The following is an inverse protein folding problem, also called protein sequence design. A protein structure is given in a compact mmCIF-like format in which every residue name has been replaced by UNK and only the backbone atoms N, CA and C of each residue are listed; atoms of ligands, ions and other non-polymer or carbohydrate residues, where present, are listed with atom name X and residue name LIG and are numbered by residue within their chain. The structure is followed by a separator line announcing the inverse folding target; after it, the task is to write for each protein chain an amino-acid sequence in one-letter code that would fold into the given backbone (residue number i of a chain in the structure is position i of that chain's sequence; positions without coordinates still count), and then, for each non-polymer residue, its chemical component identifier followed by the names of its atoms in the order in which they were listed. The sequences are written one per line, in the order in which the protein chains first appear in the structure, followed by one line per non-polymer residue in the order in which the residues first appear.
data_IF_619966601279
#
_entry.id   IF_619966601279
#
_cell.length_a   1.000
_cell.length_b   1.000
_cell.length_c   1.000
_cell.angle_alpha   90.00
_cell.angle_beta   90.00
_cell.angle_gamma   90.00
#
_symmetry.space_group_name_H-M   'P 1'
#
loop_
_entity.id
_entity.type
_entity.pdbx_description
1 polymer ?
#
# COMPACT_ATOMS: atom_id res chain seq x y z
N UNK A 1 28.22 -47.04 48.58
CA UNK A 1 27.72 -45.79 49.10
C UNK A 1 28.02 -44.24 47.74
N UNK A 2 29.57 -44.57 47.94
CA UNK A 2 29.66 -43.28 47.03
C UNK A 2 29.57 -42.91 45.66
N UNK A 3 29.69 -44.14 44.94
CA UNK A 3 29.30 -44.40 43.69
C UNK A 3 28.20 -43.79 42.85
N UNK A 4 26.71 -44.24 43.95
CA UNK A 4 25.89 -44.02 43.69
C UNK A 4 25.02 -42.61 43.80
N UNK A 5 26.03 -41.61 44.79
CA UNK A 5 25.73 -40.19 45.01
C UNK A 5 26.47 -39.54 43.49
N UNK A 6 27.71 -40.08 43.59
CA UNK A 6 28.64 -39.51 42.11
C UNK A 6 27.63 -39.51 41.00
N UNK A 7 26.49 -40.66 40.69
CA UNK A 7 25.95 -40.80 39.27
C UNK A 7 24.33 -39.80 39.97
N UNK A 8 23.92 -39.74 40.96
CA UNK A 8 22.74 -38.34 40.91
C UNK A 8 23.34 -37.19 40.76
N UNK A 9 24.48 -36.77 41.28
CA UNK A 9 25.27 -35.32 41.13
C UNK A 9 25.34 -34.94 39.52
N UNK A 10 25.95 -35.72 39.21
CA UNK A 10 26.07 -36.06 37.84
C UNK A 10 24.93 -35.97 36.74
N UNK A 11 23.53 -36.85 36.89
CA UNK A 11 22.66 -36.17 36.45
C UNK A 11 22.14 -34.94 36.30
N UNK A 12 22.19 -34.50 38.05
CA UNK A 12 21.31 -33.22 37.89
C UNK A 12 22.03 -31.88 37.34
N UNK A 13 23.54 -32.46 37.30
CA UNK A 13 24.38 -31.42 36.86
C UNK A 13 24.26 -31.40 35.50
N UNK A 14 24.32 -32.35 35.00
CA UNK A 14 23.78 -32.88 33.27
C UNK A 14 22.29 -31.92 32.68
N UNK A 15 21.14 -32.27 33.91
CA UNK A 15 20.28 -31.66 33.40
C UNK A 15 20.16 -30.56 33.68
N UNK A 16 21.09 -29.52 34.60
CA UNK A 16 21.08 -28.05 34.78
C UNK A 16 21.67 -27.40 34.18
N UNK A 17 22.68 -27.90 32.72
CA UNK A 17 23.63 -27.65 32.27
C UNK A 17 22.14 -28.02 30.68
N UNK A 18 21.60 -28.58 30.52
CA UNK A 18 20.69 -28.76 29.24
C UNK A 18 19.81 -27.66 29.43
N UNK A 19 19.13 -27.37 30.68
CA UNK A 19 17.86 -26.26 31.01
C UNK A 19 18.39 -24.67 30.83
N UNK A 20 19.92 -24.58 30.94
CA UNK A 20 20.66 -23.60 30.69
C UNK A 20 20.75 -23.01 28.90
N UNK A 21 20.93 -24.33 28.51
CA UNK A 21 20.50 -23.85 26.85
C UNK A 21 19.61 -23.27 26.10
N UNK A 22 18.64 -23.55 26.80
CA UNK A 22 17.25 -23.42 26.72
C UNK A 22 16.54 -21.57 26.53
N UNK A 23 17.60 -20.82 26.62
CA UNK A 23 17.46 -19.60 27.47
C UNK A 23 17.95 -18.18 26.48
N UNK A 24 18.57 -18.64 25.48
CA UNK A 24 19.08 -17.85 24.68
C UNK A 24 17.56 -17.47 23.48
N UNK A 25 16.66 -16.72 23.93
CA UNK A 25 15.67 -15.94 23.44
C UNK A 25 16.98 -14.69 22.89
N UNK A 26 17.67 -14.99 21.82
CA UNK A 26 17.55 -13.67 20.81
C UNK A 26 16.27 -12.66 21.23
N UNK A 27 16.17 -11.96 21.89
CA UNK A 27 15.85 -10.43 21.98
C UNK A 27 15.60 -9.72 21.06
N UNK A 28 15.96 -9.87 19.89
CA UNK A 28 15.66 -8.51 18.96
C UNK A 28 14.98 -7.75 19.55
N UNK A 29 15.46 -6.34 20.12
CA UNK A 29 14.94 -5.30 20.64
C UNK A 29 14.48 -4.66 19.55
N UNK A 30 13.42 -4.48 18.84
CA UNK A 30 12.50 -4.05 17.70
C UNK A 30 13.11 -2.07 18.12
N UNK A 31 12.92 -1.50 17.38
CA UNK A 31 12.92 -0.03 17.46
C UNK A 31 10.96 0.05 18.00
N UNK A 32 11.73 1.19 19.05
CA UNK A 32 10.14 1.99 19.37
C UNK A 32 9.65 2.14 17.83
N UNK A 33 8.38 1.77 17.44
CA UNK A 33 7.36 2.26 16.11
C UNK A 33 6.48 3.23 16.80
N UNK A 34 6.69 4.06 16.42
CA UNK A 34 5.63 5.27 17.20
C UNK A 34 4.23 4.69 16.05
N UNK A 35 3.90 4.60 15.05
CA UNK A 35 2.86 3.86 14.26
C UNK A 35 2.15 2.54 15.14
N UNK A 36 0.46 3.24 15.13
CA UNK A 36 -0.44 2.56 15.80
C UNK A 36 -0.82 0.71 15.09
N UNK A 37 -0.73 0.49 14.01
CA UNK A 37 -1.08 -0.75 13.09
C UNK A 37 0.32 -0.96 12.49
N UNK A 38 1.12 -1.98 12.86
CA UNK A 38 2.00 -2.71 12.12
C UNK A 38 2.34 -3.39 11.36
N UNK A 39 2.41 -4.12 10.15
CA UNK A 39 2.69 -5.08 9.67
C UNK A 39 3.84 -5.66 9.16
N UNK A 40 4.81 -6.34 8.98
CA UNK A 40 6.17 -6.46 8.30
C UNK A 40 6.20 -8.19 7.86
N UNK A 41 6.24 -8.30 6.84
CA UNK A 41 6.43 -9.47 6.04
C UNK A 41 7.84 -9.20 5.16
N UNK A 42 8.18 -10.94 5.20
CA UNK A 42 8.87 -11.19 3.69
C UNK A 42 7.54 -11.17 2.34
N UNK A 43 7.93 -10.29 1.42
CA UNK A 43 7.27 -10.48 0.65
C UNK A 43 7.11 -11.90 -0.35
N UNK A 44 8.51 -12.44 -0.26
CA UNK A 44 8.64 -13.64 -1.18
C UNK A 44 7.78 -14.42 -0.80
N UNK A 45 8.06 -15.14 0.75
CA UNK A 45 7.65 -16.22 1.95
C UNK A 45 6.26 -16.20 2.35
N UNK A 46 5.87 -15.06 2.50
CA UNK A 46 5.08 -13.88 3.54
C UNK A 46 4.88 -14.25 4.88
N UNK A 47 6.09 -14.82 5.39
CA UNK A 47 6.34 -14.69 6.74
C UNK A 47 6.39 -13.99 7.42
N UNK A 48 5.76 -13.45 8.52
CA UNK A 48 5.56 -12.21 9.51
C UNK A 48 6.73 -12.52 10.14
N UNK A 49 7.47 -10.82 10.12
CA UNK A 49 8.55 -10.45 10.61
C UNK A 49 8.12 -9.46 11.84
N UNK A 50 7.40 -8.78 11.92
CA UNK A 50 6.86 -7.93 13.12
C UNK A 50 5.58 -7.69 12.68
N UNK A 51 4.64 -7.50 14.15
CA UNK A 51 3.19 -6.74 14.20
C UNK A 51 3.56 -6.20 14.92
N UNK A 52 2.13 -5.12 14.97
CA UNK A 52 1.36 -4.61 15.80
C UNK A 52 0.23 -4.01 15.69
N UNK A 53 -0.83 -4.53 16.33
CA UNK A 53 -2.41 -4.02 16.19
C UNK A 53 -2.62 -4.54 14.76
N UNK A 54 -2.21 -5.43 14.48
CA UNK A 54 -1.93 -5.55 12.56
C UNK A 54 -3.70 -5.94 12.56
N UNK A 55 -4.68 -6.58 13.13
CA UNK A 55 -5.63 -6.62 12.52
C UNK A 55 -6.71 -5.51 13.09
N UNK A 56 -6.06 -4.56 13.83
CA UNK A 56 -7.50 -3.63 14.25
C UNK A 56 -7.87 -2.89 12.82
N UNK A 57 -8.60 -2.26 12.85
CA UNK A 57 -9.30 -1.45 11.56
C UNK A 57 -8.85 0.10 12.08
N UNK A 58 -8.28 0.21 10.74
CA UNK A 58 -8.33 2.10 10.37
C UNK A 58 -8.56 2.42 9.36
N UNK A 59 -8.78 3.80 9.01
CA UNK A 59 -9.50 4.65 7.75
C UNK A 59 -7.74 4.11 7.00
N UNK A 60 -7.81 3.75 5.25
CA UNK A 60 -6.63 3.33 5.09
C UNK A 60 -5.83 4.99 4.56
N UNK A 61 -6.76 6.12 4.49
CA UNK A 61 -6.65 7.28 3.63
C UNK A 61 -6.37 6.57 1.82
N UNK A 62 -5.30 7.29 1.33
CA UNK A 62 -5.07 6.82 -0.05
C UNK A 62 -4.17 6.11 -0.20
N UNK A 63 -3.69 4.96 0.40
CA UNK A 63 -3.29 3.56 0.37
C UNK A 63 -4.53 2.94 -0.04
N UNK A 64 -5.50 2.89 -0.14
CA UNK A 64 -7.04 2.48 -0.81
C UNK A 64 -5.97 2.52 -2.52
N UNK A 65 -5.51 3.63 -3.13
CA UNK A 65 -5.26 3.80 -4.52
C UNK A 65 -4.52 2.27 -5.46
N UNK A 66 -3.36 1.76 -3.93
CA UNK A 66 -2.89 0.49 -4.33
C UNK A 66 -4.10 -0.21 -5.21
N UNK A 67 -4.82 -0.66 -4.61
CA UNK A 67 -6.40 -1.52 -5.02
C UNK A 67 -6.74 -0.81 -6.11
N UNK A 68 -6.93 0.31 -6.16
CA UNK A 68 -7.37 1.09 -7.80
C UNK A 68 -6.38 0.62 -8.78
N UNK A 69 -5.11 0.59 -8.69
CA UNK A 69 -4.04 0.08 -9.49
C UNK A 69 -3.76 -0.90 -9.76
N UNK A 70 -4.08 -1.77 -8.80
CA UNK A 70 -4.41 -4.02 -9.01
C UNK A 70 -5.51 -3.55 -9.83
N UNK A 71 -6.62 -3.34 -9.90
CA UNK A 71 -8.13 -3.52 -10.60
C UNK A 71 -7.67 -2.98 -11.79
N UNK A 72 -7.13 -1.78 -12.19
CA UNK A 72 -6.79 -1.01 -13.32
C UNK A 72 -5.88 -1.85 -14.86
N UNK A 73 -4.84 -2.96 -13.55
CA UNK A 73 -4.09 -3.08 -14.12
C UNK A 73 -4.42 -4.39 -14.51
N UNK A 74 -5.31 -5.32 -13.85
CA UNK A 74 -5.84 -6.33 -14.11
C UNK A 74 -6.96 -6.73 -15.09
N UNK A 75 -7.67 -5.12 -15.61
CA UNK A 75 -8.77 -4.73 -16.41
C UNK A 75 -8.06 -4.48 -17.45
N UNK A 76 -7.33 -3.32 -17.78
CA UNK A 76 -7.25 -2.60 -18.82
C UNK A 76 -5.66 -3.10 -19.36
N UNK A 77 -5.79 -2.39 -20.73
CA UNK A 77 -4.41 -2.12 -21.42
C UNK A 77 -3.99 -1.03 -20.72
N UNK A 78 -2.68 -0.79 -20.77
CA UNK A 78 -1.83 0.54 -20.26
C UNK A 78 -2.33 1.94 -21.41
N UNK A 79 -2.26 1.20 -22.85
CA UNK A 79 -2.95 2.12 -23.52
C UNK A 79 -4.11 2.54 -23.76
N UNK A 80 -4.77 2.00 -23.07
CA UNK A 80 -6.30 2.04 -23.39
C UNK A 80 -6.98 3.57 -23.05
N UNK A 81 -7.36 4.35 -24.15
CA UNK A 81 -7.98 5.48 -23.61
C UNK A 81 -8.79 5.96 -22.67
N UNK A 82 -9.12 6.66 -22.04
CA UNK A 82 -10.01 7.03 -21.12
C UNK A 82 -10.46 8.17 -21.49
N UNK A 83 -11.59 8.55 -21.68
CA UNK A 83 -12.19 10.03 -21.81
C UNK A 83 -12.68 10.41 -20.56
N UNK A 84 -12.38 11.84 -20.10
CA UNK A 84 -12.65 12.15 -19.13
C UNK A 84 -14.20 12.58 -18.60
N UNK A 85 -14.87 11.80 -17.72
CA UNK A 85 -16.58 12.09 -17.62
C UNK A 85 -16.44 13.65 -16.99
N UNK A 86 -17.61 13.85 -16.27
CA UNK A 86 -17.92 15.15 -15.37
C UNK A 86 -17.83 14.98 -14.16
N UNK A 87 -17.84 13.60 -13.22
CA UNK A 87 -17.40 13.80 -11.68
C UNK A 87 -15.92 13.76 -11.51
N UNK A 88 -14.81 12.75 -12.34
CA UNK A 88 -13.81 12.95 -11.72
C UNK A 88 -13.11 14.57 -11.92
N UNK A 89 -13.29 15.10 -12.17
CA UNK A 89 -12.61 17.08 -12.36
C UNK A 89 -13.31 17.22 -10.88
N UNK A 90 -14.34 16.79 -10.48
CA UNK A 90 -14.80 16.82 -8.87
C UNK A 90 -14.79 16.82 -7.90
N UNK A 91 -13.68 15.39 -7.97
CA UNK A 91 -13.21 14.85 -7.13
C UNK A 91 -11.92 15.90 -5.94
N UNK A 92 -12.52 15.83 -4.83
CA UNK A 92 -11.85 16.37 -3.43
C UNK A 92 -10.31 15.94 -3.13
N UNK A 93 -9.77 16.82 -2.64
CA UNK A 93 -8.67 16.52 -2.33
C UNK A 93 -7.38 16.68 -3.62
N UNK A 94 -6.27 15.38 -3.35
CA UNK A 94 -5.15 15.62 -4.11
C UNK A 94 -5.85 15.16 -5.57
N UNK A 95 -5.29 15.99 -7.16
CA UNK A 95 -5.59 15.99 -8.04
C UNK A 95 -4.28 16.09 -8.89
N UNK A 96 -4.20 15.79 -10.10
CA UNK A 96 -3.64 16.27 -11.25
C UNK A 96 -4.17 17.38 -12.18
N UNK A 97 -5.36 17.58 -11.56
CA UNK A 97 -6.35 18.75 -12.55
C UNK A 97 -6.92 17.81 -13.63
N UNK A 98 -7.38 16.88 -14.27
CA UNK A 98 -7.78 16.55 -15.52
C UNK A 98 -9.40 17.13 -15.87
N UNK A 99 -9.50 17.58 -16.82
CA UNK A 99 -11.04 18.22 -17.18
C UNK A 99 -11.43 17.43 -18.06
N UNK A 100 -12.69 17.56 -18.15
CA UNK A 100 -14.23 16.89 -18.78
C UNK A 100 -13.61 17.02 -20.02
N UNK A 101 -13.84 16.12 -20.97
CA UNK A 101 -13.55 16.09 -21.87
C UNK A 101 -11.83 15.55 -22.78
N UNK A 102 -11.28 15.78 -21.55
CA UNK A 102 -9.71 15.11 -22.07
C UNK A 102 -9.96 13.64 -22.17
N UNK A 103 -8.57 13.27 -22.68
CA UNK A 103 -8.61 11.55 -22.79
C UNK A 103 -6.77 11.44 -22.51
N UNK A 104 -6.77 10.73 -21.51
CA UNK A 104 -5.99 10.01 -20.66
C UNK A 104 -5.48 8.61 -21.26
N UNK A 105 -4.42 8.44 -21.37
CA UNK A 105 -4.27 6.68 -21.19
C UNK A 105 -4.34 6.11 -19.55
N UNK A 106 -4.45 4.47 -19.50
CA UNK A 106 -4.40 4.06 -18.30
C UNK A 106 -3.34 4.42 -17.49
N UNK A 107 -2.25 4.43 -18.47
CA UNK A 107 -0.74 4.31 -17.83
C UNK A 107 -0.01 5.87 -17.47
N UNK A 108 -1.33 7.39 -18.10
CA UNK A 108 -1.40 8.27 -17.33
C UNK A 108 -1.99 8.55 -16.00
N UNK A 109 -2.95 7.61 -16.60
CA UNK A 109 -3.82 7.77 -14.83
C UNK A 109 -3.43 7.19 -13.53
N UNK A 110 -2.51 6.19 -14.14
CA UNK A 110 -2.19 5.15 -12.78
C UNK A 110 -0.47 6.08 -12.86
N UNK A 111 0.11 6.98 -13.16
CA UNK A 111 1.16 8.03 -12.92
C UNK A 111 0.43 9.10 -12.11
N UNK A 112 -0.79 9.60 -12.36
CA UNK A 112 -1.16 10.18 -11.02
C UNK A 112 -2.13 9.92 -9.96
N UNK A 113 -2.52 8.45 -10.47
CA UNK A 113 -2.86 8.15 -8.93
C UNK A 113 -1.73 7.56 -7.84
N UNK A 114 -0.41 7.07 -8.76
CA UNK A 114 0.23 6.53 -7.66
C UNK A 114 1.32 7.45 -7.35
N UNK A 115 1.77 8.95 -7.95
CA UNK A 115 2.86 9.70 -7.39
C UNK A 115 2.05 10.92 -7.11
N UNK A 116 1.43 11.39 -7.39
CA UNK A 116 0.43 12.94 -6.87
C UNK A 116 -0.65 12.18 -6.07
N UNK A 117 -0.68 10.82 -6.09
CA UNK A 117 -2.20 11.02 -5.16
C UNK A 117 -3.58 10.84 -5.76
N UNK A 118 -3.46 11.26 -6.83
CA UNK A 118 -4.49 11.79 -7.54
C UNK A 118 -5.97 11.38 -7.04
N UNK A 119 -6.99 11.81 -6.97
CA UNK A 119 -8.40 11.83 -6.93
C UNK A 119 -9.25 11.13 -7.86
N UNK A 120 -9.21 12.54 -8.59
CA UNK A 120 -9.72 12.83 -10.50
C UNK A 120 -9.42 11.64 -10.81
N UNK A 121 -8.15 10.70 -10.77
CA UNK A 121 -7.70 10.11 -11.70
C UNK A 121 -8.31 8.48 -10.93
N UNK A 122 -8.24 8.66 -9.63
CA UNK A 122 -8.74 7.11 -8.99
C UNK A 122 -10.39 6.83 -9.34
N UNK A 123 -10.84 7.93 -9.22
CA UNK A 123 -12.46 8.47 -10.12
C UNK A 123 -12.58 7.90 -11.56
N UNK A 124 -11.74 8.57 -12.15
CA UNK A 124 -11.81 8.47 -13.74
C UNK A 124 -11.47 7.02 -14.05
N UNK A 125 -10.44 6.47 -13.51
CA UNK A 125 -10.40 4.96 -13.18
C UNK A 125 -11.28 4.21 -12.99
N UNK A 126 -11.78 4.37 -11.97
CA UNK A 126 -13.19 3.86 -11.87
C UNK A 126 -14.31 3.68 -12.52
N UNK A 127 -14.57 4.79 -13.30
CA UNK A 127 -15.87 4.95 -14.22
C UNK A 127 -15.25 4.37 -15.07
N UNK A 128 -14.50 4.30 -15.58
CA UNK A 128 -13.64 3.81 -17.23
C UNK A 128 -13.75 1.88 -17.02
N UNK A 129 -13.83 1.55 -15.78
CA UNK A 129 -13.43 -0.17 -15.46
C UNK A 129 -15.04 -0.24 -14.96
N UNK A 130 -15.37 -0.01 -14.46
CA UNK A 130 -17.06 -0.33 -13.79
C UNK A 130 -18.30 0.61 -14.24
N UNK A 131 -18.20 1.73 -14.73
CA UNK A 131 -19.11 2.55 -15.13
C UNK A 131 -19.48 3.67 -13.72
N UNK A 132 -18.98 2.80 -12.57
CA UNK A 132 -19.16 4.16 -11.64
C UNK A 132 -18.43 3.48 -10.33
N UNK A 133 -18.43 4.45 -9.30
CA UNK A 133 -17.59 4.04 -7.94
C UNK A 133 -18.69 3.15 -7.04
N UNK A 134 -19.39 2.86 -7.07
CA UNK A 134 -19.99 1.90 -6.29
C UNK A 134 -19.86 0.57 -7.00
N UNK A 135 -19.36 0.39 -8.71
CA UNK A 135 -19.42 -0.68 -9.11
C UNK A 135 -18.28 -0.78 -8.53
N UNK A 136 -17.28 -0.26 -9.01
CA UNK A 136 -15.85 -0.21 -8.41
C UNK A 136 -15.84 -0.53 -7.54
N UNK A 137 -16.03 -0.30 -6.22
CA UNK A 137 -15.97 -0.68 -4.62
C UNK A 137 -16.72 -1.87 -4.05
N UNK A 138 -17.08 -2.91 -5.62
CA UNK A 138 -17.36 -4.20 -5.36
C UNK A 138 -16.15 -5.14 -5.75
N UNK A 139 -15.77 -4.59 -7.29
CA UNK A 139 -14.52 -5.15 -7.77
C UNK A 139 -13.41 -5.27 -6.58
N UNK A 140 -13.27 -4.11 -5.90
CA UNK A 140 -12.20 -3.67 -5.02
C UNK A 140 -12.32 -4.45 -3.64
N UNK A 141 -13.78 -4.97 -3.25
CA UNK A 141 -13.69 -6.16 -2.13
C UNK A 141 -13.94 -7.33 -2.12
N UNK A 142 -13.85 -7.72 -3.80
CA UNK A 142 -13.79 -8.98 -4.41
C UNK A 142 -12.42 -9.56 -4.30
N UNK A 143 -11.74 -8.39 -5.18
CA UNK A 143 -10.48 -8.57 -5.06
C UNK A 143 -9.79 -8.46 -3.61
N UNK A 144 -10.00 -7.59 -2.71
CA UNK A 144 -9.52 -7.77 -1.34
C UNK A 144 -9.74 -9.25 -0.47
N UNK A 145 -11.24 -10.04 -0.88
CA UNK A 145 -11.73 -10.84 -0.27
C UNK A 145 -10.64 -12.40 -1.05
N UNK A 146 -9.97 -12.66 -2.67
CA UNK A 146 -9.68 -13.22 -3.17
C UNK A 146 -7.98 -12.86 -2.56
N UNK A 147 -7.87 -11.83 -2.31
CA UNK A 147 -6.27 -11.85 -1.83
C UNK A 147 -5.98 -11.97 -0.21
N UNK A 148 -7.15 -12.47 0.27
CA UNK A 148 -7.36 -13.01 2.02
C UNK A 148 -7.11 -11.84 2.68
N UNK A 149 -7.44 -10.42 2.11
CA UNK A 149 -7.48 -9.34 2.73
C UNK A 149 -9.23 -8.69 3.67
N UNK A 150 -9.14 -10.16 4.08
CA UNK A 150 -11.04 -10.21 5.05
C UNK A 150 -11.23 -8.81 5.95
N UNK A 151 -10.48 -8.36 6.40
CA UNK A 151 -10.76 -7.08 7.41
C UNK A 151 -11.13 -5.88 6.73
N UNK A 152 -11.16 -6.14 5.26
CA UNK A 152 -10.96 -4.72 4.41
C UNK A 152 -12.42 -4.53 3.74
N UNK A 153 -12.90 -3.24 4.16
CA UNK A 153 -14.11 -2.87 3.00
C UNK A 153 -13.95 -1.45 2.25
N UNK A 154 -13.69 -1.40 1.41
CA UNK A 154 -13.77 -0.13 0.17
C UNK A 154 -15.12 0.08 -0.22
N UNK A 155 -15.06 1.47 -0.26
CA UNK A 155 -15.93 2.27 -0.68
C UNK A 155 -15.88 3.18 -1.85
N UNK A 156 -14.62 3.68 -1.55
CA UNK A 156 -14.66 4.14 -3.41
C UNK A 156 -12.99 4.34 -3.77
N UNK A 157 -12.82 4.75 -4.72
CA UNK A 157 -11.46 4.09 -5.13
C UNK A 157 -10.50 4.82 -4.74
N UNK A 158 -10.50 6.38 -3.73
CA UNK A 158 -9.40 7.07 -3.54
C UNK A 158 -8.54 6.74 -2.27
N UNK A 159 -9.87 6.59 -1.34
CA UNK A 159 -9.64 6.20 -0.19
C UNK A 159 -9.86 7.77 0.54
N UNK A 160 -10.96 8.50 -0.36
CA UNK A 160 -11.45 9.51 0.54
C UNK A 160 -12.40 8.96 2.10
N UNK A 161 -12.64 9.75 3.14
CA UNK A 161 -13.37 9.21 3.72
C UNK A 161 -14.92 8.89 4.02
N UNK A 162 -15.20 7.70 4.28
CA UNK A 162 -16.60 7.52 4.12
C UNK A 162 -16.44 6.21 5.05
N UNK A 163 -17.89 6.23 5.81
CA UNK A 163 -18.26 5.20 6.71
C UNK A 163 -18.32 4.25 6.58
N UNK A 164 -17.78 2.86 7.24
CA UNK A 164 -16.96 1.55 6.71
C UNK A 164 -15.91 1.69 5.71
N UNK A 165 -15.04 2.69 5.30
CA UNK A 165 -14.03 2.74 4.40
C UNK A 165 -12.68 2.27 5.47
N UNK A 166 -12.47 1.00 5.82
CA UNK A 166 -11.53 0.28 6.89
C UNK A 166 -10.87 -0.75 6.01
N UNK A 167 -9.25 -0.91 6.68
CA UNK A 167 -8.68 -1.83 5.84
C UNK A 167 -7.79 -2.22 8.09
N UNK A 168 -6.91 -3.25 7.69
CA UNK A 168 -5.83 -3.64 8.90
C UNK A 168 -4.39 -3.48 8.17
N UNK A 169 -3.54 -3.39 8.96
CA UNK A 169 -2.01 -3.58 8.50
C UNK A 169 -1.57 -4.67 7.71
N UNK A 170 -2.44 -5.69 8.54
CA UNK A 170 -1.71 -7.13 7.51
C UNK A 170 -2.73 -7.32 6.24
N UNK A 171 -4.26 -6.75 6.06
CA UNK A 171 -4.73 -6.71 4.92
C UNK A 171 -4.00 -6.03 4.04
N UNK A 172 -3.78 -4.78 4.13
CA UNK A 172 -2.28 -4.16 3.23
C UNK A 172 -1.63 -4.10 2.98
N UNK A 173 -0.61 -4.55 3.96
CA UNK A 173 0.38 -5.71 3.33
C UNK A 173 0.16 -6.75 2.62
N UNK A 174 -1.04 -7.61 2.60
CA UNK A 174 -1.44 -8.82 1.66
C UNK A 174 -1.43 -7.94 0.13
N UNK A 175 -2.08 -6.90 0.08
CA UNK A 175 -2.69 -6.15 -1.02
C UNK A 175 -1.79 -5.23 -1.45
N UNK A 176 -0.12 -5.04 -0.87
CA UNK A 176 0.93 -4.40 -1.37
C UNK A 176 1.82 -5.62 -1.80
N UNK A 177 1.93 -6.64 -1.21
CA UNK A 177 2.98 -7.83 -1.40
C UNK A 177 2.02 -8.65 -3.27
N UNK A 178 1.00 -8.48 -3.16
CA UNK A 178 0.36 -8.75 -4.19
C UNK A 178 0.46 -8.09 -5.76
N UNK A 179 0.48 -6.50 -5.38
CA UNK A 179 0.36 -5.59 -6.07
C UNK A 179 2.66 -5.40 -6.85
N UNK A 180 3.08 -5.62 -5.88
CA UNK A 180 4.25 -5.65 -6.08
C UNK A 180 5.24 -6.93 -6.90
N UNK A 181 4.31 -7.70 -7.30
CA UNK A 181 4.47 -8.65 -8.14
C UNK A 181 4.08 -8.25 -9.64
N UNK A 182 3.45 -6.84 -9.93
CA UNK A 182 3.37 -6.48 -10.81
C UNK A 182 4.17 -5.80 -11.33
N UNK A 183 4.83 -5.81 -12.52
CA UNK A 183 6.14 -5.03 -12.94
C UNK A 183 5.88 -3.51 -13.25
N UNK A 184 4.76 -3.83 -13.52
CA UNK A 184 4.11 -2.10 -14.08
C UNK A 184 3.71 -1.51 -12.82
N UNK A 185 2.93 -1.70 -12.06
CA UNK A 185 3.03 -1.38 -10.58
C UNK A 185 4.18 -0.45 -10.14
N UNK A 186 5.14 -1.55 -10.14
CA UNK A 186 6.28 -1.31 -9.58
C UNK A 186 6.86 -0.28 -10.45
N UNK A 187 7.21 -0.31 -11.58
CA UNK A 187 7.97 1.01 -12.48
C UNK A 187 7.25 2.25 -12.33
N UNK A 188 5.87 1.96 -12.11
CA UNK A 188 5.21 3.13 -12.06
C UNK A 188 5.49 4.01 -10.33
N UNK A 189 5.11 3.54 -9.85
CA UNK A 189 4.83 3.40 -8.15
C UNK A 189 6.09 4.19 -7.74
N UNK A 190 7.53 4.05 -8.44
CA UNK A 190 8.85 3.89 -7.93
C UNK A 190 9.36 4.86 -8.85
N UNK A 191 8.92 5.89 -9.98
CA UNK A 191 8.58 6.27 -10.88
C UNK A 191 9.07 8.08 -9.89
N UNK A 192 9.88 8.97 -10.05
CA UNK A 192 10.15 10.08 -9.40
C UNK A 192 9.64 11.33 -9.75
N UNK A 193 9.55 11.24 -10.60
CA UNK A 193 8.27 12.40 -11.60
C UNK A 193 7.66 12.13 -12.87
N UNK A 194 6.89 12.39 -13.53
CA UNK A 194 5.99 12.10 -14.55
C UNK A 194 5.53 13.44 -15.53
N UNK A 195 6.04 13.25 -16.32
CA UNK A 195 5.16 14.87 -17.35
C UNK A 195 4.63 14.20 -18.50
N UNK A 196 3.40 15.10 -18.42
CA UNK A 196 2.20 14.98 -19.50
C UNK A 196 2.36 15.91 -20.37
N UNK A 197 3.21 14.87 -20.99
CA UNK A 197 3.55 15.91 -22.69
C UNK A 197 2.36 16.23 -23.23
N UNK A 198 1.00 16.14 -23.26
CA UNK A 198 0.01 16.21 -24.25
C UNK A 198 -0.77 17.04 -23.65
N UNK A 199 -0.61 17.33 -21.94
CA UNK A 199 -1.90 17.59 -20.76
C UNK A 199 -1.23 18.32 -20.69
N UNK A 200 -0.60 20.14 -20.76
CA UNK A 200 -0.49 21.20 -19.67
C UNK A 200 -1.71 21.38 -19.52
N UNK A 201 -1.86 22.33 -18.26
CA UNK A 201 -2.90 23.20 -17.67
C UNK A 201 -3.32 23.89 -18.60
N UNK A 202 -5.00 24.49 -18.02
CA UNK A 202 -5.87 24.82 -18.90
C UNK A 202 -4.77 26.60 -19.22
N UNK A 203 -4.12 27.14 -17.85
CA UNK A 203 -3.34 28.24 -18.16
C UNK A 203 -1.95 27.94 -19.30
N UNK A 204 -1.79 27.31 -19.80
CA UNK A 204 -0.44 26.77 -20.18
C UNK A 204 0.34 25.74 -19.61
N UNK A 205 0.54 26.07 -18.88
CA UNK A 205 1.48 25.99 -17.41
C UNK A 205 1.97 23.82 -17.98
N UNK A 206 3.25 23.73 -17.74
CA UNK A 206 3.61 22.27 -17.70
C UNK A 206 2.58 21.45 -16.28
N UNK A 207 2.10 20.71 -16.86
CA UNK A 207 1.64 19.29 -15.82
C UNK A 207 2.37 18.27 -15.42
N UNK A 208 2.50 18.27 -14.36
CA UNK A 208 3.60 17.07 -13.97
C UNK A 208 2.86 16.25 -12.54
N UNK A 209 3.27 14.88 -12.67
CA UNK A 209 2.85 14.41 -11.09
C UNK A 209 4.19 14.27 -10.56
N UNK A 210 4.31 14.33 -9.06
CA UNK A 210 5.31 14.16 -8.43
C UNK A 210 5.15 12.97 -7.29
N UNK A 211 6.10 12.17 -7.09
CA UNK A 211 6.29 10.99 -6.36
C UNK A 211 6.00 11.58 -4.93
N UNK A 212 5.06 11.21 -4.03
CA UNK A 212 5.05 11.46 -2.63
C UNK A 212 5.60 10.86 -1.84
N UNK A 213 6.61 9.71 -2.15
CA UNK A 213 6.72 8.95 -0.98
C UNK A 213 8.51 9.35 -0.90
N UNK A 214 8.62 9.98 0.12
CA UNK A 214 9.88 10.48 0.70
C UNK A 214 10.88 9.92 0.40
N UNK A 215 10.92 8.32 0.35
CA UNK A 215 11.86 7.11 0.55
C UNK A 215 12.77 7.21 -0.62
N UNK A 216 11.42 7.22 -1.62
CA UNK A 216 11.78 7.19 -3.02
C UNK A 216 12.33 8.47 -3.70
N UNK A 217 12.44 9.69 -3.19
CA UNK A 217 12.54 10.70 -3.57
C UNK A 217 14.13 11.29 -3.47
N UNK A 218 15.34 11.61 -4.48
CA UNK A 218 16.35 11.80 -4.85
C UNK A 218 16.44 13.23 -3.64
N UNK A 219 17.74 13.19 -3.00
CA UNK A 219 17.61 14.26 -1.89
C UNK A 219 16.81 14.46 -0.99
N UNK A 220 16.06 13.58 -1.04
CA UNK A 220 15.32 13.68 0.24
C UNK A 220 15.78 13.47 1.88
N UNK A 221 15.83 13.64 2.94
CA UNK A 221 16.03 13.52 4.20
C UNK A 221 16.33 12.04 4.56
N UNK A 222 14.94 11.20 3.77
CA UNK A 222 14.69 10.13 4.16
C UNK A 222 14.80 9.48 2.98
N UNK A 223 15.46 9.51 2.02
CA UNK A 223 16.01 8.97 1.00
C UNK A 223 16.41 7.43 1.50
N UNK A 224 16.01 6.16 1.24
CA UNK A 224 16.34 4.90 1.26
C UNK A 224 16.40 4.09 -0.37
N UNK A 225 17.70 3.93 -0.13
CA UNK A 225 18.71 3.32 -1.49
C UNK A 225 17.71 1.99 -1.31
N UNK A 226 17.05 1.38 -0.74
CA UNK A 226 16.47 -0.25 -0.98
C UNK A 226 14.88 -0.01 -0.75
N UNK A 227 14.74 1.11 -0.71
CA UNK A 227 13.06 1.44 -1.18
C UNK A 227 12.65 1.03 -2.68
N UNK A 228 11.53 0.33 -2.90
CA UNK A 228 11.77 -0.26 -4.24
C UNK A 228 10.41 0.06 -4.58
N UNK A 229 9.20 0.05 -4.00
CA UNK A 229 7.78 0.42 -4.03
C UNK A 229 7.01 1.18 -3.12
N UNK A 230 5.88 1.79 -2.95
CA UNK A 230 4.78 2.36 -1.84
C UNK A 230 4.38 3.10 -2.60
N UNK A 231 3.07 3.15 -1.56
CA UNK A 231 2.14 4.23 -1.38
C UNK A 231 1.83 4.98 -0.19
N UNK A 232 1.83 6.54 -0.29
CA UNK A 232 1.34 6.83 1.07
C UNK A 232 0.00 7.25 1.48
N UNK A 233 -0.45 7.67 2.89
CA UNK A 233 -1.68 7.96 2.51
C UNK A 233 -1.85 8.95 4.18
N UNK A 234 -2.97 9.97 3.59
CA UNK A 234 -3.05 10.70 4.73
C UNK A 234 -4.16 11.18 4.29
N UNK A 235 -5.20 11.50 5.51
CA UNK A 235 -6.34 11.87 6.09
C UNK A 235 -6.33 12.48 7.48
N UNK A 236 -7.27 13.58 7.31
CA UNK A 236 -7.46 14.29 8.86
C UNK A 236 -8.08 13.11 9.97
N UNK A 237 -9.48 12.04 9.32
CA UNK A 237 -10.01 11.39 10.27
C UNK A 237 -9.06 10.67 10.18
N UNK A 238 -7.93 9.87 9.25
CA UNK A 238 -6.97 9.13 9.45
C UNK A 238 -6.00 8.76 10.62
N UNK A 239 -5.99 10.32 10.83
CA UNK A 239 -4.84 11.26 11.83
C UNK A 239 -3.44 10.85 11.98
N UNK A 240 -2.78 10.20 10.51
CA UNK A 240 -1.61 9.92 10.22
C UNK A 240 -1.07 10.89 9.18
#
# INVERSE_FOLDING_TARGET
MKKRLFKKFALVFFSAILLLNITSVNTFAFPNICSEGVYLMDAKTGQVLYEKNSDVQYMPASTTKVMTAIIALEKCNLTDQVTIGENPPKADGSSIGIEQGEVYTIEELLYGLLLESGNDCAEAIAEHVAGSIEEFAKLMNEKAKELGATNTSFKNPSGLTEDGHLTTAHDLALIMRYASQNPDFVRISQTPSYFYENHPYSNGNEKWASNHNPLLKENSAYTYKYAYTGKTGYTVAANH
#
